data_IF_241066359817
#
_entry.id   IF_241066359817
#
_cell.length_a   1.000
_cell.length_b   1.000
_cell.length_c   1.000
_cell.angle_alpha   90.00
_cell.angle_beta   90.00
_cell.angle_gamma   90.00
#
_symmetry.space_group_name_H-M   'P 1'
#
loop_
_entity.id
_entity.type
_entity.pdbx_description
1 polymer ?
#
# COMPACT_ATOMS: atom_id res chain seq x y z
N UNK A 1 -42.23 28.48 28.35
CA UNK A 1 -41.27 27.27 27.62
C UNK A 1 -41.75 27.86 26.46
N UNK A 2 -39.67 28.11 26.09
CA UNK A 2 -40.09 28.29 25.05
C UNK A 2 -40.65 27.06 23.97
N UNK A 3 -41.34 27.75 22.71
CA UNK A 3 -41.91 27.37 21.85
C UNK A 3 -41.09 26.05 21.00
N UNK A 4 -40.71 24.74 20.62
CA UNK A 4 -40.36 23.94 19.97
C UNK A 4 -40.55 23.83 18.36
N UNK A 5 -40.37 25.32 18.25
CA UNK A 5 -40.56 25.55 16.98
C UNK A 5 -39.32 26.34 16.00
N UNK A 6 -39.48 26.26 15.11
CA UNK A 6 -38.34 27.54 14.03
C UNK A 6 -39.50 28.06 13.77
N UNK A 7 -39.39 29.75 13.94
CA UNK A 7 -40.05 30.83 13.82
C UNK A 7 -39.81 31.47 12.48
N UNK A 8 -40.27 31.51 11.33
CA UNK A 8 -39.93 32.18 10.35
C UNK A 8 -40.80 33.47 10.04
N UNK A 9 -40.36 34.93 10.39
CA UNK A 9 -41.11 35.87 10.12
C UNK A 9 -40.96 37.44 8.73
N UNK A 10 -41.86 37.25 8.09
CA UNK A 10 -41.53 37.79 7.01
C UNK A 10 -40.69 37.39 6.15
N UNK A 11 -40.58 36.09 5.44
CA UNK A 11 -39.48 35.69 4.49
C UNK A 11 -40.24 36.33 3.00
N UNK A 12 -39.26 37.38 2.27
CA UNK A 12 -39.84 37.45 0.96
C UNK A 12 -39.03 37.64 -0.22
N UNK A 13 -37.99 36.45 0.05
CA UNK A 13 -36.99 35.72 -0.37
C UNK A 13 -37.79 35.37 -1.86
N UNK A 14 -37.06 35.88 -3.20
CA UNK A 14 -37.58 35.72 -4.67
C UNK A 14 -39.20 36.16 -4.88
N UNK A 15 -40.04 35.12 -4.81
CA UNK A 15 -40.95 35.35 -4.83
C UNK A 15 -42.10 35.23 -3.51
N UNK A 16 -41.81 34.96 -2.36
CA UNK A 16 -42.08 34.89 -1.36
C UNK A 16 -42.96 36.09 -0.45
N UNK A 17 -44.45 35.99 0.00
CA UNK A 17 -45.22 37.25 0.04
C UNK A 17 -45.00 37.82 1.26
N UNK A 18 -43.81 38.07 1.95
CA UNK A 18 -43.88 38.39 3.35
C UNK A 18 -44.52 37.00 4.37
N UNK A 19 -44.23 35.96 4.08
CA UNK A 19 -44.85 34.87 4.60
C UNK A 19 -44.48 34.84 6.14
N UNK A 20 -44.77 34.14 6.88
CA UNK A 20 -44.74 34.14 8.64
C UNK A 20 -45.00 32.36 8.83
N UNK A 21 -44.06 31.85 9.26
CA UNK A 21 -44.52 30.32 9.23
C UNK A 21 -43.73 29.71 10.38
N UNK A 22 -44.68 28.78 10.91
CA UNK A 22 -44.14 28.13 12.46
C UNK A 22 -43.28 26.43 12.03
N UNK A 23 -42.23 25.95 11.69
CA UNK A 23 -41.87 24.80 11.92
C UNK A 23 -41.65 23.89 12.78
N UNK A 24 -42.35 22.90 13.15
CA UNK A 24 -41.98 21.64 14.54
C UNK A 24 -41.13 21.56 14.28
N UNK A 25 -39.70 21.70 15.45
CA UNK A 25 -38.44 21.16 15.33
C UNK A 25 -38.46 19.20 16.25
N UNK A 26 -37.65 19.01 15.70
CA UNK A 26 -37.82 17.53 15.78
C UNK A 26 -38.77 16.52 15.12
N UNK A 27 -38.95 17.21 13.92
CA UNK A 27 -40.18 15.94 13.52
C UNK A 27 -39.56 16.46 11.95
N UNK A 28 -39.86 15.30 11.15
CA UNK A 28 -39.77 15.09 9.49
C UNK A 28 -41.34 15.85 9.16
N UNK A 29 -40.66 17.42 8.49
CA UNK A 29 -41.49 18.66 8.25
C UNK A 29 -41.42 18.35 6.45
N UNK A 30 -42.19 18.27 5.59
CA UNK A 30 -42.40 18.06 4.25
C UNK A 30 -43.09 19.25 3.57
N UNK A 31 -42.13 20.08 3.06
CA UNK A 31 -42.77 21.36 2.32
C UNK A 31 -43.63 21.00 0.48
N UNK A 32 -44.77 21.07 0.37
CA UNK A 32 -45.19 20.64 -0.97
C UNK A 32 -45.99 21.65 -1.55
N UNK A 33 -46.37 21.79 -2.58
CA UNK A 33 -46.62 23.47 -3.65
C UNK A 33 -46.61 22.42 -5.02
N UNK A 34 -46.78 23.56 -5.86
CA UNK A 34 -46.98 23.64 -7.25
C UNK A 34 -45.75 23.73 -7.40
N UNK A 35 -45.23 23.77 -8.58
CA UNK A 35 -43.65 24.10 -9.01
C UNK A 35 -43.54 25.31 -9.31
N UNK A 36 -42.70 26.12 -8.94
CA UNK A 36 -42.80 27.65 -8.34
C UNK A 36 -43.59 28.43 -7.14
N UNK A 37 -43.95 27.59 -6.49
CA UNK A 37 -44.52 28.20 -5.24
C UNK A 37 -43.97 28.57 -4.07
N UNK A 38 -42.48 28.84 -4.38
CA UNK A 38 -41.54 29.22 -3.35
C UNK A 38 -41.00 28.50 -2.48
N UNK A 39 -41.56 26.74 -3.02
CA UNK A 39 -41.03 26.04 -1.80
C UNK A 39 -39.35 25.78 -1.65
N UNK A 40 -38.08 26.05 -2.95
CA UNK A 40 -37.01 26.39 -2.54
C UNK A 40 -36.32 27.64 -1.67
N UNK A 41 -37.64 28.53 -2.32
CA UNK A 41 -37.07 30.16 -1.69
C UNK A 41 -36.94 29.81 -0.57
N UNK A 42 -38.35 29.41 0.35
CA UNK A 42 -38.28 29.47 1.98
C UNK A 42 -37.10 28.05 2.59
N UNK A 43 -37.00 27.32 1.82
CA UNK A 43 -36.56 25.88 2.55
C UNK A 43 -34.92 26.22 1.96
N UNK A 44 -34.24 26.35 0.88
CA UNK A 44 -33.07 26.64 0.43
C UNK A 44 -32.36 27.86 0.69
N UNK A 45 -33.05 28.81 0.29
CA UNK A 45 -33.02 30.54 -0.32
C UNK A 45 -32.82 31.66 1.24
N UNK A 46 -34.09 30.91 2.26
CA UNK A 46 -34.50 31.18 3.18
C UNK A 46 -33.53 31.12 4.34
N UNK A 47 -34.34 29.19 4.65
CA UNK A 47 -33.92 28.67 5.82
C UNK A 47 -32.82 27.98 6.35
N UNK A 48 -32.40 27.36 5.18
CA UNK A 48 -30.69 27.05 5.03
C UNK A 48 -29.91 28.14 4.98
N UNK A 49 -30.01 29.13 3.75
CA UNK A 49 -29.11 29.98 4.10
C UNK A 49 -28.76 30.83 5.24
N UNK A 50 -29.97 31.80 6.09
CA UNK A 50 -29.54 31.86 7.35
C UNK A 50 -29.14 30.94 7.98
N UNK A 51 -29.39 29.03 8.48
CA UNK A 51 -28.92 28.26 9.16
C UNK A 51 -27.16 28.85 9.10
N UNK A 52 -26.93 27.85 7.85
CA UNK A 52 -25.37 28.01 7.56
C UNK A 52 -24.85 29.73 7.79
N UNK A 53 -25.02 30.69 7.20
CA UNK A 53 -24.64 32.64 7.64
C UNK A 53 -24.25 31.98 9.15
N UNK A 54 -25.22 32.07 10.09
CA UNK A 54 -25.31 32.15 11.30
C UNK A 54 -24.18 31.52 11.88
N UNK A 55 -24.33 30.38 11.46
CA UNK A 55 -23.66 28.79 11.85
C UNK A 55 -21.82 29.25 11.43
N UNK A 56 -21.66 29.68 10.33
CA UNK A 56 -20.37 29.90 9.43
C UNK A 56 -19.96 31.34 10.57
N UNK A 57 -20.57 32.40 10.77
CA UNK A 57 -20.32 33.81 11.36
C UNK A 57 -19.77 33.33 13.14
N UNK A 58 -20.09 32.10 13.44
CA UNK A 58 -19.57 31.76 15.04
C UNK A 58 -17.56 31.02 14.67
N UNK A 59 -17.65 30.45 13.52
CA UNK A 59 -16.79 30.14 13.50
C UNK A 59 -15.32 30.55 13.64
N UNK A 60 -14.77 31.83 12.81
CA UNK A 60 -14.11 32.72 13.26
C UNK A 60 -14.19 34.07 12.46
N UNK A 61 -13.10 35.09 13.76
CA UNK A 61 -13.22 36.01 13.14
C UNK A 61 -13.20 36.69 11.96
N UNK A 62 -12.24 36.10 11.29
CA UNK A 62 -11.53 36.56 9.99
C UNK A 62 -12.72 35.94 9.00
N UNK A 63 -13.72 34.76 9.25
CA UNK A 63 -14.94 34.28 8.37
C UNK A 63 -15.75 35.48 8.32
N UNK A 64 -15.96 35.89 8.90
CA UNK A 64 -17.09 37.10 9.22
C UNK A 64 -16.75 38.36 8.68
N UNK A 65 -15.53 38.57 8.31
CA UNK A 65 -14.99 39.33 7.20
C UNK A 65 -15.61 38.42 5.84
N UNK A 66 -14.99 37.54 5.40
CA UNK A 66 -16.02 37.24 4.17
C UNK A 66 -17.56 36.66 4.06
N UNK A 67 -18.18 36.42 5.41
CA UNK A 67 -19.87 36.47 4.84
C UNK A 67 -20.06 37.78 4.83
N UNK A 68 -19.46 38.95 5.40
CA UNK A 68 -20.64 40.10 4.75
C UNK A 68 -20.42 40.21 3.62
N UNK A 69 -19.92 39.41 2.83
CA UNK A 69 -19.81 39.43 0.97
C UNK A 69 -20.85 38.72 0.50
N UNK A 70 -22.20 37.85 1.28
CA UNK A 70 -22.75 36.97 0.70
C UNK A 70 -23.85 37.92 1.19
N UNK A 71 -24.86 37.41 0.25
CA UNK A 71 -25.79 37.89 0.08
C UNK A 71 -27.21 37.67 1.42
N UNK A 72 -27.56 38.36 2.29
CA UNK A 72 -28.64 38.06 3.34
C UNK A 72 -29.93 37.63 2.96
N UNK A 73 -30.02 36.62 3.60
CA UNK A 73 -31.67 36.13 2.76
C UNK A 73 -32.85 37.59 3.06
N UNK A 74 -33.83 37.86 2.84
CA UNK A 74 -35.08 39.34 2.69
C UNK A 74 -36.03 38.29 4.03
N UNK A 75 -35.30 38.45 5.17
CA UNK A 75 -36.34 37.79 6.05
C UNK A 75 -36.28 39.18 7.05
N UNK A 76 -37.47 39.25 8.36
CA UNK A 76 -37.24 40.19 9.14
C UNK A 76 -36.57 39.20 10.05
N UNK A 77 -36.54 38.20 10.55
CA UNK A 77 -36.00 37.26 11.31
C UNK A 77 -36.50 35.85 11.47
N UNK A 78 -35.50 34.78 11.86
CA UNK A 78 -35.69 33.63 12.02
C UNK A 78 -35.34 33.51 13.69
N UNK A 79 -36.45 32.79 14.43
CA UNK A 79 -36.05 32.54 15.84
C UNK A 79 -35.99 30.59 15.76
N UNK A 80 -35.09 29.93 17.02
CA UNK A 80 -34.96 28.71 17.00
C UNK A 80 -34.28 27.79 15.60
N UNK A 81 -33.66 28.84 14.67
CA UNK A 81 -33.00 27.91 13.85
C UNK A 81 -31.76 27.42 14.29
N UNK A 82 -31.27 26.01 13.92
CA UNK A 82 -30.49 25.00 14.21
C UNK A 82 -29.28 25.17 12.89
N UNK A 83 -27.56 25.53 13.18
CA UNK A 83 -26.83 24.99 12.33
C UNK A 83 -27.39 23.69 11.29
N UNK A 84 -27.68 24.66 9.23
CA UNK A 84 -28.46 23.80 8.83
C UNK A 84 -27.50 23.16 7.42
N UNK A 85 -28.22 21.76 7.05
CA UNK A 85 -27.15 21.15 6.11
C UNK A 85 -28.00 21.20 4.70
N UNK A 86 -27.60 22.12 3.76
CA UNK A 86 -28.27 21.11 2.38
C UNK A 86 -27.98 19.54 1.95
N UNK A 87 -28.96 18.50 1.46
CA UNK A 87 -29.04 17.68 0.59
C UNK A 87 -29.72 17.76 -0.71
N UNK A 88 -29.05 18.36 -1.35
CA UNK A 88 -29.83 18.48 -3.17
C UNK A 88 -29.12 17.66 -3.81
N UNK A 89 -29.63 17.42 -5.22
CA UNK A 89 -29.25 16.76 -6.12
C UNK A 89 -28.44 17.65 -7.39
N UNK A 90 -27.53 18.69 -6.79
CA UNK A 90 -26.58 19.79 -7.51
C UNK A 90 -25.81 18.23 -7.74
N UNK A 91 -25.22 18.00 -8.88
CA UNK A 91 -23.97 17.02 -9.45
C UNK A 91 -22.80 16.81 -8.55
N UNK A 92 -21.86 15.96 -8.13
CA UNK A 92 -20.91 15.53 -7.63
C UNK A 92 -20.02 16.30 -8.89
N UNK A 93 -18.78 16.86 -8.14
CA UNK A 93 -17.74 17.73 -8.87
C UNK A 93 -17.16 16.66 -9.70
N UNK A 94 -17.13 16.71 -11.29
CA UNK A 94 -17.06 15.59 -12.03
C UNK A 94 -15.12 15.63 -12.35
N UNK A 95 -14.65 15.15 -10.98
CA UNK A 95 -13.00 15.07 -11.11
C UNK A 95 -12.94 13.92 -11.60
N UNK A 96 -12.54 12.91 -12.26
CA UNK A 96 -12.08 12.02 -12.64
C UNK A 96 -11.16 10.93 -11.80
N UNK A 97 -10.24 11.99 -10.86
CA UNK A 97 -9.88 10.91 -9.38
C UNK A 97 -11.13 10.95 -8.51
N UNK A 98 -11.97 11.64 -8.64
CA UNK A 98 -13.22 11.49 -7.44
C UNK A 98 -13.84 9.86 -7.47
N UNK A 99 -14.19 9.16 -7.04
CA UNK A 99 -14.80 8.18 -6.75
C UNK A 99 -15.68 7.45 -5.57
N UNK A 100 -16.78 6.62 -5.86
CA UNK A 100 -17.77 6.41 -4.81
C UNK A 100 -16.83 6.45 -3.35
N UNK A 101 -15.46 5.73 -3.25
CA UNK A 101 -14.89 5.59 -2.40
C UNK A 101 -14.20 7.07 -1.74
N UNK A 102 -13.61 7.99 -2.53
CA UNK A 102 -13.11 8.86 -1.87
C UNK A 102 -14.35 10.19 -1.54
N UNK A 103 -15.49 9.82 -1.82
CA UNK A 103 -16.64 10.93 -1.65
C UNK A 103 -17.54 10.37 -0.24
N UNK A 104 -17.35 8.61 0.15
CA UNK A 104 -17.80 8.44 1.35
C UNK A 104 -16.88 8.03 2.45
N UNK A 105 -15.46 8.57 1.98
CA UNK A 105 -14.04 8.27 2.87
C UNK A 105 -13.81 6.96 2.90
N UNK A 106 -14.72 5.72 2.50
CA UNK A 106 -14.19 4.61 2.81
C UNK A 106 -13.11 4.24 2.03
N UNK A 107 -12.47 4.69 1.02
CA UNK A 107 -11.08 4.20 0.41
C UNK A 107 -9.96 4.84 1.46
N UNK A 108 -10.71 5.79 2.53
CA UNK A 108 -9.45 6.37 3.55
C UNK A 108 -9.04 5.61 4.38
N UNK A 109 -10.31 5.42 4.89
CA UNK A 109 -10.49 3.70 5.92
C UNK A 109 -9.44 2.48 4.98
N UNK A 110 -9.92 2.13 3.98
CA UNK A 110 -9.10 1.33 2.96
C UNK A 110 -7.71 1.10 2.95
N UNK A 111 -7.15 2.43 3.02
CA UNK A 111 -5.65 2.60 2.71
C UNK A 111 -5.49 2.34 4.36
N UNK A 112 -5.59 2.74 5.69
CA UNK A 112 -5.53 2.76 6.68
C UNK A 112 -5.24 1.07 7.22
N UNK A 113 -6.32 0.99 6.61
CA UNK A 113 -6.42 -0.89 6.58
C UNK A 113 -5.08 -1.58 5.99
N UNK A 114 -4.94 -1.38 5.18
CA UNK A 114 -3.79 -2.00 4.28
C UNK A 114 -2.54 -1.64 4.57
N UNK A 115 -2.49 -0.07 5.04
CA UNK A 115 -1.13 -0.14 5.61
C UNK A 115 -0.81 -0.63 6.80
N UNK A 116 -2.08 -1.12 8.06
CA UNK A 116 -1.99 -1.22 9.20
C UNK A 116 -1.75 -2.95 9.32
N UNK A 117 -2.90 -3.34 8.54
CA UNK A 117 -2.89 -5.10 8.48
C UNK A 117 -2.56 -5.69 6.89
N UNK A 118 -2.29 -5.08 6.45
CA UNK A 118 -1.70 -5.53 4.96
C UNK A 118 -0.50 -6.35 4.64
N UNK A 119 -0.63 -7.64 4.62
CA UNK A 119 0.46 -8.15 4.06
C UNK A 119 1.51 -8.20 3.19
N UNK A 120 2.47 -7.55 2.93
CA UNK A 120 2.65 -7.20 1.33
C UNK A 120 3.73 -8.78 0.95
N UNK A 121 3.71 -8.65 -0.56
CA UNK A 121 4.25 -9.92 -1.12
C UNK A 121 4.98 -9.27 -2.63
N UNK A 122 5.74 -10.09 -2.86
CA UNK A 122 6.52 -9.52 -4.17
C UNK A 122 5.55 -9.93 -5.05
N UNK A 123 5.98 -8.65 -6.16
CA UNK A 123 5.03 -8.78 -7.69
C UNK A 123 5.48 -9.93 -8.28
N UNK A 124 6.85 -10.57 -8.45
CA UNK A 124 7.21 -11.26 -9.42
C UNK A 124 7.19 -12.79 -8.75
N UNK A 125 6.97 -13.31 -7.68
CA UNK A 125 6.87 -14.57 -7.18
C UNK A 125 5.96 -14.78 -6.15
N UNK A 126 4.77 -13.63 -5.55
CA UNK A 126 4.24 -13.64 -4.64
C UNK A 126 4.31 -14.08 -2.83
N UNK A 127 5.92 -14.35 -3.00
CA UNK A 127 6.73 -14.07 -1.39
C UNK A 127 6.04 -12.81 -0.56
N UNK A 128 5.36 -13.54 0.76
CA UNK A 128 5.59 -12.76 1.79
C UNK A 128 6.96 -11.48 2.27
N UNK A 129 6.96 -10.68 1.55
CA UNK A 129 8.29 -9.13 2.23
C UNK A 129 8.17 -8.87 3.66
N UNK A 130 8.79 -9.49 4.67
CA UNK A 130 9.11 -9.02 5.80
C UNK A 130 10.53 -7.95 5.86
N UNK A 131 10.02 -7.26 6.32
CA UNK A 131 11.51 -6.41 7.18
C UNK A 131 11.80 -7.46 8.23
N UNK A 132 12.79 -7.94 8.64
CA UNK A 132 13.23 -8.64 10.40
C UNK A 132 14.60 -8.02 10.76
N UNK A 133 14.62 -7.51 11.75
CA UNK A 133 16.29 -7.01 12.90
C UNK A 133 17.07 -8.24 12.40
N UNK A 134 18.20 -7.71 12.72
CA UNK A 134 19.08 -9.17 12.70
C UNK A 134 18.64 -10.38 14.06
N UNK A 135 18.51 -9.26 15.03
CA UNK A 135 17.86 -10.15 16.55
C UNK A 135 16.85 -11.41 15.89
N UNK A 136 15.25 -10.94 15.49
CA UNK A 136 14.55 -11.68 15.10
C UNK A 136 14.88 -12.56 13.94
N UNK A 137 15.86 -12.13 12.88
CA UNK A 137 16.96 -13.05 12.10
C UNK A 137 17.19 -14.28 12.96
N UNK A 138 18.18 -13.84 14.14
CA UNK A 138 18.61 -14.50 15.03
C UNK A 138 17.61 -16.28 15.49
N UNK A 139 16.66 -15.13 16.43
CA UNK A 139 15.45 -16.14 17.17
C UNK A 139 14.94 -17.06 15.69
N UNK A 140 14.81 -16.33 14.79
CA UNK A 140 13.84 -17.44 13.82
C UNK A 140 15.30 -18.84 13.35
N UNK A 141 16.03 -18.60 13.68
CA UNK A 141 17.16 -19.54 13.04
C UNK A 141 17.63 -20.19 14.15
N UNK A 142 17.06 -19.88 15.46
CA UNK A 142 17.35 -20.16 16.71
C UNK A 142 16.56 -21.23 16.97
N UNK A 143 15.58 -20.98 16.20
CA UNK A 143 13.66 -22.23 16.82
C UNK A 143 14.23 -23.24 15.96
N UNK A 144 14.86 -23.69 14.83
CA UNK A 144 15.13 -24.57 14.10
C UNK A 144 15.56 -26.00 14.73
N UNK A 145 15.00 -26.98 13.94
CA UNK A 145 15.14 -27.72 14.70
C UNK A 145 17.06 -28.64 15.50
N UNK A 146 17.14 -29.45 16.28
CA UNK A 146 17.96 -29.73 17.11
C UNK A 146 19.12 -30.35 16.13
N UNK A 147 20.32 -30.41 16.07
CA UNK A 147 21.12 -30.93 14.93
C UNK A 147 21.23 -30.30 13.29
N UNK A 148 20.23 -28.99 13.26
CA UNK A 148 19.98 -28.93 11.54
C UNK A 148 21.34 -28.27 11.43
N UNK A 149 22.15 -28.70 10.35
CA UNK A 149 23.15 -28.03 9.73
C UNK A 149 23.43 -27.14 8.65
N UNK A 150 23.85 -25.85 8.97
CA UNK A 150 23.70 -24.82 8.68
C UNK A 150 24.52 -24.11 7.67
N UNK A 151 24.36 -23.52 6.89
CA UNK A 151 25.46 -22.47 6.02
C UNK A 151 24.73 -21.34 6.17
N UNK A 152 25.35 -20.30 6.76
CA UNK A 152 25.11 -18.34 6.71
C UNK A 152 25.67 -17.76 5.87
N UNK A 153 25.05 -17.62 4.72
CA UNK A 153 25.25 -16.81 3.63
C UNK A 153 25.13 -15.74 3.34
N UNK A 154 26.50 -14.47 2.70
CA UNK A 154 25.90 -13.28 2.25
C UNK A 154 26.00 -13.27 0.69
N UNK A 155 24.42 -13.27 0.13
CA UNK A 155 24.91 -12.37 -0.99
C UNK A 155 25.47 -11.31 -1.58
N UNK A 156 26.35 -11.96 -2.34
CA UNK A 156 26.99 -10.44 -3.05
C UNK A 156 26.23 -10.32 -4.47
N UNK A 157 26.01 -11.11 -5.32
CA UNK A 157 25.67 -11.10 -6.95
C UNK A 157 24.31 -12.10 -6.91
N UNK A 158 23.07 -11.62 -7.16
CA UNK A 158 21.97 -12.15 -7.56
C UNK A 158 21.31 -12.21 -8.85
N UNK A 159 21.20 -12.99 -9.55
CA UNK A 159 21.03 -13.45 -10.94
C UNK A 159 21.28 -12.52 -11.65
N UNK A 160 23.21 -12.03 -11.88
CA UNK A 160 23.35 -10.93 -12.69
C UNK A 160 24.68 -12.03 -13.55
N UNK A 161 24.54 -11.75 -14.75
CA UNK A 161 25.40 -11.77 -16.09
C UNK A 161 26.78 -11.10 -15.83
N UNK A 162 27.42 -11.68 -15.97
CA UNK A 162 29.25 -11.58 -16.06
C UNK A 162 30.27 -12.76 -15.28
N UNK A 163 31.30 -12.46 -15.72
CA UNK A 163 32.58 -13.19 -15.01
C UNK A 163 32.75 -13.11 -13.57
N UNK A 164 32.25 -11.78 -12.86
CA UNK A 164 32.59 -11.55 -11.35
C UNK A 164 33.74 -11.33 -10.83
N UNK A 165 34.94 -11.44 -11.35
CA UNK A 165 36.13 -12.22 -10.55
C UNK A 165 36.19 -10.69 -9.85
N UNK A 166 36.36 -9.34 -9.76
CA UNK A 166 36.35 -8.42 -8.75
C UNK A 166 35.34 -9.03 -7.37
N UNK A 167 34.45 -9.73 -7.27
CA UNK A 167 33.94 -9.85 -6.51
C UNK A 167 34.47 -10.93 -5.86
N UNK A 168 34.90 -12.01 -6.84
CA UNK A 168 35.46 -13.33 -5.91
C UNK A 168 36.63 -12.20 -5.44
N UNK A 169 37.38 -11.59 -5.61
CA UNK A 169 38.49 -10.89 -5.03
C UNK A 169 38.31 -9.77 -3.84
N UNK A 170 37.19 -9.60 -4.03
CA UNK A 170 36.52 -8.49 -2.95
C UNK A 170 36.00 -9.59 -1.59
N UNK A 171 35.59 -10.69 -2.08
CA UNK A 171 35.14 -12.36 -0.78
C UNK A 171 36.60 -12.27 -0.17
N UNK A 172 37.44 -12.48 -0.87
CA UNK A 172 38.98 -12.86 -0.16
C UNK A 172 39.58 -12.19 0.41
N UNK A 173 39.35 -10.85 0.20
CA UNK A 173 40.80 -9.57 0.82
C UNK A 173 39.54 -9.57 1.86
N UNK A 174 37.93 -9.88 1.78
CA UNK A 174 37.51 -9.85 3.28
C UNK A 174 38.21 -10.90 4.26
N UNK A 175 38.55 -11.73 3.53
CA UNK A 175 38.98 -12.67 4.52
C UNK A 175 38.16 -13.95 4.55
N UNK A 176 37.09 -14.35 3.53
CA UNK A 176 36.55 -15.30 3.38
C UNK A 176 37.28 -16.25 2.73
N UNK A 177 36.71 -17.92 3.40
CA UNK A 177 37.72 -18.82 2.06
C UNK A 177 36.90 -19.93 1.32
N UNK A 178 35.33 -19.75 1.45
CA UNK A 178 34.19 -20.47 1.05
C UNK A 178 33.30 -19.50 0.08
N UNK A 179 32.91 -19.84 -1.43
CA UNK A 179 32.31 -19.11 -2.04
C UNK A 179 31.19 -20.18 -2.36
N UNK A 180 29.54 -19.94 -2.49
CA UNK A 180 28.53 -20.19 -3.03
C UNK A 180 28.40 -19.97 -4.21
N UNK A 181 28.67 -20.43 -5.67
CA UNK A 181 28.70 -19.86 -6.95
C UNK A 181 27.30 -20.99 -7.30
N UNK A 182 26.03 -20.57 -7.72
CA UNK A 182 25.19 -21.03 -8.43
C UNK A 182 24.98 -22.86 -7.55
N UNK A 183 24.54 -22.44 -6.53
CA UNK A 183 24.11 -23.42 -5.65
C UNK A 183 25.27 -24.48 -4.97
N UNK A 184 26.80 -24.66 -5.85
CA UNK A 184 27.69 -25.26 -5.96
C UNK A 184 28.48 -24.08 -4.85
N UNK A 185 29.45 -24.92 -3.68
CA UNK A 185 29.98 -24.66 -2.69
C UNK A 185 31.76 -24.81 -2.88
N UNK A 186 32.42 -23.64 -3.50
CA UNK A 186 33.93 -23.85 -3.43
C UNK A 186 34.79 -23.23 -3.17
N UNK A 187 36.21 -23.80 -2.76
CA UNK A 187 36.79 -22.50 -2.39
C UNK A 187 37.89 -21.55 -2.63
N UNK A 188 37.50 -20.35 -2.46
CA UNK A 188 38.40 -19.29 -3.38
C UNK A 188 39.85 -19.78 -4.11
N UNK A 189 40.83 -20.53 -3.21
CA UNK A 189 41.23 -21.08 -4.34
C UNK A 189 41.64 -21.77 -5.13
N UNK A 190 40.35 -22.34 -5.73
CA UNK A 190 40.35 -22.93 -6.60
C UNK A 190 39.82 -21.60 -7.79
N UNK A 191 40.05 -22.71 -9.15
CA UNK A 191 40.04 -21.52 -10.81
C UNK A 191 38.32 -21.43 -10.57
N UNK A 192 37.85 -20.53 -9.91
CA UNK A 192 36.56 -20.64 -10.12
C UNK A 192 36.28 -19.74 -11.88
N UNK A 193 36.16 -20.44 -13.02
CA UNK A 193 35.58 -19.78 -14.20
C UNK A 193 34.28 -19.73 -14.05
N UNK A 194 33.58 -18.33 -14.81
CA UNK A 194 32.71 -18.39 -14.76
C UNK A 194 31.99 -17.50 -16.16
N UNK A 195 30.94 -18.02 -16.64
CA UNK A 195 30.55 -17.25 -18.53
C UNK A 195 29.79 -16.07 -17.91
N UNK A 196 30.93 -15.72 -19.00
CA UNK A 196 30.11 -14.10 -18.95
C UNK A 196 28.95 -13.42 -19.74
N UNK A 197 28.01 -14.91 -20.27
CA UNK A 197 26.68 -14.67 -20.88
C UNK A 197 25.94 -15.46 -19.87
N UNK A 198 25.78 -16.05 -19.17
CA UNK A 198 25.50 -16.85 -18.07
C UNK A 198 24.59 -15.69 -16.98
N UNK A 199 23.91 -16.18 -16.33
CA UNK A 199 23.14 -15.70 -15.36
C UNK A 199 23.74 -16.67 -14.33
N UNK A 200 24.72 -15.53 -13.20
CA UNK A 200 25.12 -16.17 -11.49
C UNK A 200 24.75 -15.62 -10.60
N UNK A 201 24.58 -16.85 -9.56
CA UNK A 201 24.07 -16.30 -8.04
C UNK A 201 25.85 -16.56 -7.36
N UNK A 202 26.13 -15.26 -6.30
CA UNK A 202 27.60 -15.58 -5.85
C UNK A 202 26.73 -15.21 -3.93
N UNK A 203 27.36 -16.28 -3.81
CA UNK A 203 27.26 -16.13 -2.32
C UNK A 203 28.75 -16.11 -1.45
N UNK A 204 29.10 -15.48 -0.47
CA UNK A 204 30.00 -15.50 0.17
C UNK A 204 29.64 -16.55 1.55
N UNK A 205 30.56 -17.28 2.28
CA UNK A 205 30.24 -18.49 2.99
C UNK A 205 30.86 -17.86 4.23
N UNK A 206 29.85 -17.30 5.19
CA UNK A 206 30.22 -16.85 6.17
C UNK A 206 30.74 -17.21 7.91
N UNK A 207 29.54 -18.84 7.75
CA UNK A 207 30.00 -19.84 9.16
C UNK A 207 29.25 -21.03 8.71
N UNK A 208 29.59 -21.72 9.14
CA UNK A 208 28.96 -22.98 9.47
C UNK A 208 28.54 -23.25 10.53
N UNK A 209 27.80 -23.75 10.83
CA UNK A 209 27.36 -24.28 12.69
C UNK A 209 26.27 -25.29 12.39
N UNK A 210 26.19 -25.97 13.72
CA UNK A 210 25.30 -26.81 14.01
C UNK A 210 24.00 -26.45 14.73
N UNK A 211 22.94 -26.38 14.72
CA UNK A 211 22.05 -25.82 15.72
C UNK A 211 22.13 -26.90 16.84
N UNK A 212 22.63 -26.42 17.87
CA UNK A 212 22.64 -27.68 19.42
C UNK A 212 21.98 -26.39 20.58
N UNK A 213 20.61 -27.03 20.80
CA UNK A 213 19.69 -26.91 22.52
C UNK A 213 20.66 -27.23 23.52
N UNK A 214 21.54 -26.22 24.05
CA UNK A 214 22.07 -26.50 25.40
C UNK A 214 21.47 -26.35 26.92
N UNK A 215 21.62 -27.55 27.36
CA UNK A 215 21.14 -27.42 28.49
C UNK A 215 21.72 -25.99 29.78
N UNK A 216 23.28 -25.74 29.30
CA UNK A 216 23.82 -24.66 30.41
C UNK A 216 23.50 -22.98 29.71
N UNK A 217 23.19 -22.41 30.91
CA UNK A 217 23.27 -21.22 30.15
C UNK A 217 24.21 -20.42 29.84
N UNK A 218 25.41 -21.04 30.00
CA UNK A 218 26.81 -20.20 30.21
C UNK A 218 27.10 -20.68 28.18
N UNK A 219 26.41 -21.91 28.07
CA UNK A 219 26.92 -22.37 26.57
C UNK A 219 26.29 -21.89 25.34
N UNK A 220 24.29 -22.10 26.02
CA UNK A 220 23.19 -21.17 24.89
C UNK A 220 24.28 -19.69 24.87
N UNK A 221 24.17 -18.71 25.67
CA UNK A 221 24.69 -17.19 25.38
C UNK A 221 26.13 -17.17 24.27
N UNK A 222 26.96 -18.36 24.60
CA UNK A 222 28.35 -18.42 23.87
C UNK A 222 28.00 -18.99 22.32
N UNK A 223 26.57 -19.73 22.22
CA UNK A 223 26.31 -20.13 20.93
C UNK A 223 25.63 -18.85 20.40
N UNK A 224 24.55 -18.17 20.77
CA UNK A 224 23.50 -17.01 20.95
C UNK A 224 24.28 -16.02 20.36
N UNK A 225 25.60 -15.83 20.98
CA UNK A 225 26.45 -14.51 20.61
C UNK A 225 27.34 -14.71 18.72
N UNK A 226 27.89 -16.27 19.05
CA UNK A 226 28.13 -16.27 17.52
C UNK A 226 27.45 -16.82 16.39
N UNK A 227 25.99 -17.09 16.75
CA UNK A 227 25.04 -16.98 16.25
C UNK A 227 24.77 -15.88 15.44
N UNK A 228 24.36 -14.53 16.29
CA UNK A 228 24.22 -12.97 16.26
C UNK A 228 25.46 -12.34 15.38
N UNK A 229 26.42 -12.83 15.80
CA UNK A 229 27.69 -12.28 15.13
C UNK A 229 27.85 -12.76 13.84
N UNK A 230 27.79 -13.99 13.31
CA UNK A 230 27.77 -14.63 11.58
C UNK A 230 26.73 -14.13 10.99
N UNK A 231 25.44 -13.93 11.61
CA UNK A 231 24.49 -13.22 10.49
C UNK A 231 24.67 -11.61 10.71
N UNK A 232 25.10 -10.64 11.93
CA UNK A 232 25.45 -9.30 11.74
C UNK A 232 26.25 -9.62 10.22
N UNK A 233 27.58 -9.71 10.21
CA UNK A 233 28.72 -10.16 9.01
C UNK A 233 28.31 -10.66 8.20
N UNK A 234 27.02 -11.22 8.07
CA UNK A 234 26.28 -12.14 7.17
C UNK A 234 25.32 -11.04 5.91
N UNK A 235 24.46 -9.93 6.72
CA UNK A 235 23.61 -8.84 6.97
C UNK A 235 24.74 -7.73 6.15
N UNK A 236 25.45 -7.48 7.01
CA UNK A 236 26.58 -6.58 6.67
C UNK A 236 27.15 -6.41 5.14
N UNK A 237 27.72 -7.87 4.84
CA UNK A 237 28.55 -7.96 3.83
C UNK A 237 27.44 -8.57 2.63
N UNK A 238 26.22 -8.65 3.25
CA UNK A 238 24.98 -8.82 1.51
C UNK A 238 24.54 -7.69 1.88
N UNK A 239 24.79 -6.64 2.65
CA UNK A 239 23.92 -5.43 2.03
C UNK A 239 22.36 -5.38 3.16
N UNK A 240 22.32 -6.38 3.90
CA UNK A 240 21.14 -6.25 4.44
C UNK A 240 20.26 -7.53 4.13
N UNK A 241 20.98 -8.23 3.16
CA UNK A 241 20.72 -9.47 2.79
C UNK A 241 21.03 -10.87 3.27
N UNK A 242 20.43 -11.80 3.45
CA UNK A 242 20.97 -13.51 3.89
C UNK A 242 20.78 -14.25 3.59
N UNK A 243 20.94 -15.27 3.01
CA UNK A 243 20.63 -17.02 2.96
C UNK A 243 21.15 -17.91 3.91
N UNK A 244 19.98 -18.42 4.86
CA UNK A 244 20.44 -19.47 5.55
C UNK A 244 20.04 -20.77 4.76
N UNK A 245 20.70 -21.86 4.41
CA UNK A 245 21.12 -22.67 4.02
C UNK A 245 20.81 -24.12 4.68
N UNK A 246 19.79 -24.63 4.77
CA UNK A 246 19.73 -26.08 5.49
C UNK A 246 20.25 -27.49 4.82
N UNK A 247 21.55 -28.04 5.28
CA UNK A 247 21.92 -29.19 4.87
C UNK A 247 21.04 -30.10 5.41
N UNK A 248 21.48 -31.37 4.46
CA UNK A 248 20.10 -32.47 4.56
C UNK A 248 21.01 -33.15 5.58
N UNK A 249 20.23 -33.81 6.46
CA UNK A 249 21.41 -34.99 7.56
C UNK A 249 21.25 -36.32 6.89
N UNK A 250 22.09 -37.08 6.32
CA UNK A 250 22.69 -38.20 5.87
C UNK A 250 21.84 -38.84 7.41
N UNK A 251 20.84 -39.63 7.52
CA UNK A 251 20.51 -40.90 8.56
C UNK A 251 19.43 -40.64 9.19
N UNK A 252 18.78 -39.44 9.50
CA UNK A 252 17.53 -39.62 10.24
C UNK A 252 16.12 -39.82 9.91
N UNK A 253 16.75 -41.53 9.62
CA UNK A 253 15.38 -42.62 9.28
C UNK A 253 14.00 -42.59 10.39
N UNK A 254 13.75 -41.51 10.84
CA UNK A 254 12.30 -41.38 11.38
C UNK A 254 11.52 -42.69 10.35
N UNK A 255 11.46 -43.51 11.06
CA UNK A 255 10.63 -44.62 10.83
C UNK A 255 8.97 -45.17 10.65
N UNK A 256 8.44 -43.52 10.79
CA UNK A 256 7.17 -43.13 10.40
C UNK A 256 6.51 -41.99 9.63
N UNK A 257 7.64 -41.73 8.27
CA UNK A 257 7.17 -40.59 7.50
C UNK A 257 6.89 -41.64 6.10
N UNK A 258 5.86 -41.09 5.64
CA UNK A 258 5.26 -41.53 4.38
C UNK A 258 6.60 -41.66 3.40
N UNK A 259 6.70 -42.47 2.61
CA UNK A 259 8.49 -42.52 1.43
C UNK A 259 7.66 -41.52 0.21
N UNK A 260 6.51 -40.60 0.40
CA UNK A 260 6.48 -39.54 -1.09
C UNK A 260 7.25 -38.49 -0.48
N UNK A 261 7.51 -37.97 1.36
CA UNK A 261 7.95 -36.92 2.17
C UNK A 261 9.63 -37.17 2.22
N UNK A 262 10.16 -38.41 2.27
CA UNK A 262 11.43 -38.43 2.05
C UNK A 262 12.12 -38.46 0.88
N UNK A 263 11.68 -38.20 -0.25
CA UNK A 263 12.09 -37.87 -1.48
C UNK A 263 12.43 -36.27 -1.79
N UNK A 264 11.91 -35.62 -0.88
CA UNK A 264 11.84 -33.69 -0.63
C UNK A 264 12.73 -33.76 0.61
N UNK A 265 13.53 -34.37 1.18
CA UNK A 265 14.39 -34.08 2.32
C UNK A 265 15.71 -34.30 2.08
N UNK A 266 15.77 -34.73 0.58
CA UNK A 266 17.44 -34.51 0.07
C UNK A 266 17.85 -33.72 -0.28
N UNK A 267 16.92 -32.55 -0.73
CA UNK A 267 17.42 -31.05 -1.35
C UNK A 267 17.84 -29.89 -0.53
N UNK A 268 18.88 -29.65 -0.21
CA UNK A 268 19.28 -27.99 0.49
C UNK A 268 18.33 -27.18 0.44
N UNK A 269 17.74 -27.06 1.63
CA UNK A 269 16.37 -25.90 1.84
C UNK A 269 17.23 -24.38 1.96
N UNK A 270 16.89 -23.54 0.96
CA UNK A 270 17.19 -22.13 1.43
C UNK A 270 16.35 -21.17 2.14
N UNK A 271 16.40 -20.37 3.31
CA UNK A 271 15.67 -19.89 4.00
C UNK A 271 16.75 -18.47 3.56
N UNK A 272 15.07 -17.61 3.15
CA UNK A 272 16.08 -16.01 3.01
C UNK A 272 15.79 -14.89 3.71
N UNK A 273 16.72 -14.31 4.32
CA UNK A 273 16.37 -12.82 5.31
C UNK A 273 16.63 -11.55 4.77
N UNK A 274 15.92 -10.96 5.40
CA UNK A 274 16.08 -8.94 4.76
C UNK A 274 16.05 -7.84 5.85
N UNK A 275 16.83 -7.44 6.16
CA UNK A 275 16.67 -5.83 6.96
C UNK A 275 16.06 -4.78 6.19
N UNK A 276 15.95 -5.19 5.33
CA UNK A 276 14.83 -4.24 4.03
C UNK A 276 13.60 -4.82 4.18
N UNK A 277 12.50 -4.11 3.49
CA UNK A 277 11.24 -4.58 3.25
C UNK A 277 11.38 -4.91 1.73
N UNK A 278 12.31 -6.25 1.23
CA UNK A 278 12.92 -6.29 -0.14
C UNK A 278 12.17 -8.02 -0.08
N UNK A 279 12.23 -8.97 -1.07
CA UNK A 279 12.60 -9.86 -1.75
C UNK A 279 14.01 -10.06 -1.74
N UNK A 280 13.87 -11.11 -1.20
CA UNK A 280 15.45 -11.33 -1.23
C UNK A 280 15.96 -12.00 -1.98
N UNK A 281 14.95 -12.38 -3.25
CA UNK A 281 14.89 -13.75 -4.05
C UNK A 281 15.49 -12.77 -5.38
N UNK A 282 14.33 -11.98 -5.60
CA UNK A 282 14.16 -10.92 -6.78
C UNK A 282 14.92 -9.73 -6.35
N UNK A 283 15.54 -9.16 -4.90
CA UNK A 283 15.59 -8.02 -4.54
C UNK A 283 14.93 -7.06 -5.36
N UNK A 284 13.57 -7.05 -5.41
CA UNK A 284 12.32 -6.10 -5.05
C UNK A 284 12.13 -5.50 -3.59
N UNK A 285 12.41 -4.14 -3.74
CA UNK A 285 12.51 -3.26 -2.74
C UNK A 285 10.89 -2.99 -2.59
N UNK A 286 10.27 -2.85 -1.45
CA UNK A 286 8.52 -2.46 -1.52
C UNK A 286 8.98 -1.04 -0.32
N UNK A 287 8.66 -0.11 -0.57
CA UNK A 287 8.62 1.48 -0.05
C UNK A 287 7.84 0.80 1.10
N UNK A 288 8.49 2.05 2.25
CA UNK A 288 7.78 2.21 3.65
C UNK A 288 6.04 2.11 3.38
N UNK A 289 5.79 0.78 4.13
CA UNK A 289 3.87 0.85 3.67
C UNK A 289 3.38 2.06 4.78
N UNK A 290 2.68 2.98 4.11
CA UNK A 290 2.14 4.16 4.47
C UNK A 290 0.54 4.27 3.63
N UNK A 291 -0.44 4.95 4.99
CA UNK A 291 -1.76 4.98 4.17
C UNK A 291 -1.68 5.79 2.95
N UNK A 292 -0.40 6.56 2.83
CA UNK A 292 -0.38 7.39 1.45
C UNK A 292 0.14 6.67 0.27
N UNK A 293 0.69 5.44 0.41
CA UNK A 293 1.19 4.46 -0.44
C UNK A 293 -0.25 3.77 -1.30
N UNK A 294 -1.07 3.69 -0.61
CA UNK A 294 -2.58 3.12 -1.26
C UNK A 294 -3.36 4.45 -1.83
N UNK A 295 -3.05 5.41 -2.08
CA UNK A 295 -3.63 6.49 -2.27
C UNK A 295 -3.42 7.04 -3.85
N UNK A 296 -4.31 6.54 -4.40
CA UNK A 296 -3.74 6.90 -6.10
C UNK A 296 -3.75 8.37 -6.86
N UNK A 297 -4.30 9.37 -5.77
CA UNK A 297 -4.25 10.71 -5.73
C UNK A 297 -2.55 10.95 -5.66
N UNK A 298 -2.33 10.46 -4.88
CA UNK A 298 -0.56 10.82 -4.63
C UNK A 298 0.59 10.19 -5.22
N UNK A 299 1.92 10.47 -6.07
CA UNK A 299 2.57 10.02 -6.82
C UNK A 299 3.13 8.77 -5.82
N UNK A 300 3.19 8.48 -4.67
CA UNK A 300 3.69 7.22 -4.10
C UNK A 300 2.60 5.85 -4.00
N UNK A 301 1.50 6.30 -4.07
CA UNK A 301 0.62 5.08 -4.73
C UNK A 301 -0.11 5.35 -6.04
N UNK A 302 -0.41 6.14 -6.82
CA UNK A 302 -0.38 6.24 -8.21
C UNK A 302 0.48 5.49 -9.32
N UNK A 303 -0.40 4.63 -10.07
CA UNK A 303 0.26 4.08 -11.01
C UNK A 303 1.02 4.96 -12.16
N UNK A 304 2.39 4.80 -12.43
CA UNK A 304 3.36 5.76 -13.17
C UNK A 304 2.57 5.73 -14.61
N UNK A 305 1.91 4.96 -15.32
CA UNK A 305 1.21 4.75 -16.48
C UNK A 305 0.20 5.74 -16.71
N UNK A 306 -0.72 5.76 -15.68
CA UNK A 306 -2.07 6.68 -15.77
C UNK A 306 -2.21 7.58 -14.88
N UNK A 307 -1.09 7.30 -14.06
CA UNK A 307 -1.11 9.11 -13.15
C UNK A 307 -2.08 8.97 -11.96
N UNK A 308 -2.58 7.50 -11.73
CA UNK A 308 -3.49 7.32 -10.46
C UNK A 308 -4.79 7.72 -11.36
N UNK A 309 -5.35 7.94 -12.61
CA UNK A 309 -6.66 8.23 -13.38
C UNK A 309 -6.94 6.41 -13.53
N UNK A 310 -6.82 5.47 -13.51
CA UNK A 310 -6.78 4.17 -13.66
C UNK A 310 -7.51 4.12 -15.40
N UNK A 311 -7.38 4.85 -16.06
CA UNK A 311 -7.87 4.49 -17.32
C UNK A 311 -6.59 5.12 -18.34
N UNK A 312 -7.06 5.22 -20.23
CA UNK A 312 -5.90 5.91 -20.80
C UNK A 312 -7.18 5.91 -21.79
N UNK A 313 -6.82 7.33 -22.51
CA UNK A 313 -7.51 7.98 -24.01
C UNK A 313 -6.46 7.23 -24.81
N UNK A 314 -7.27 5.86 -25.57
CA UNK A 314 -6.99 5.42 -26.77
C UNK A 314 -7.57 5.46 -27.78
N UNK A 315 -7.47 5.52 -28.87
CA UNK A 315 -8.34 5.59 -30.38
C UNK A 315 -8.69 4.03 -30.22
N UNK A 316 -9.92 3.98 -30.32
CA UNK A 316 -10.79 3.13 -30.39
C UNK A 316 -11.22 2.89 -31.87
N UNK A 317 -10.66 1.64 -32.72
CA UNK A 317 -10.62 1.40 -34.68
C UNK A 317 -12.18 1.32 -34.89
N UNK A 318 -12.95 0.64 -33.86
CA UNK A 318 -14.41 0.71 -34.32
C UNK A 318 -15.39 2.18 -34.40
N UNK A 319 -14.94 3.14 -33.64
CA UNK A 319 -15.17 4.66 -33.47
C UNK A 319 -14.95 4.91 -35.38
N UNK A 320 -13.64 4.37 -35.93
CA UNK A 320 -13.27 5.22 -36.70
C UNK A 320 -13.58 4.70 -38.00
N UNK A 321 -14.44 3.37 -37.97
CA UNK A 321 -14.24 2.06 -38.79
C UNK A 321 -15.92 1.66 -38.21
N UNK A 322 -17.14 2.52 -38.39
CA UNK A 322 -18.03 2.10 -38.10
C UNK A 322 -18.88 1.37 -38.72
N UNK A 323 -18.76 1.59 -39.82
CA UNK A 323 -19.42 0.43 -40.96
C UNK A 323 -18.32 -0.14 -42.12
N UNK A 324 -17.99 -1.50 -41.57
CA UNK A 324 -17.10 -2.22 -42.43
C UNK A 324 -16.85 -2.55 -43.30
N UNK A 325 -18.49 -3.01 -43.85
CA UNK A 325 -19.31 -3.50 -45.06
C UNK A 325 -18.64 -2.48 -46.22
N UNK A 326 -18.90 -0.66 -45.77
CA UNK A 326 -18.56 0.23 -47.11
C UNK A 326 -16.87 0.28 -47.10
N UNK A 327 -17.12 0.65 -48.69
CA UNK A 327 -15.78 0.79 -49.41
C UNK A 327 -14.85 2.07 -49.02
N UNK A 328 -13.79 1.44 -49.04
CA UNK A 328 -12.56 2.91 -48.57
C UNK A 328 -12.80 4.45 -49.56
N UNK A 329 -13.45 3.74 -50.81
CA UNK A 329 -13.55 5.36 -51.24
C UNK A 329 -15.28 5.64 -51.21
N UNK A 330 -15.99 4.98 -50.55
CA UNK A 330 -17.35 5.59 -50.29
C UNK A 330 -17.29 6.12 -48.18
N UNK A 331 -16.30 6.22 -47.79
CA UNK A 331 -15.96 7.19 -46.60
C UNK A 331 -16.00 5.82 -45.64
N UNK A 332 -15.28 4.93 -46.10
CA UNK A 332 -15.17 4.15 -44.13
C UNK A 332 -14.77 4.21 -43.32
N UNK A 333 -13.49 5.36 -43.20
CA UNK A 333 -13.25 5.78 -42.63
C UNK A 333 -13.84 7.16 -42.33
N UNK A 334 -13.99 7.29 -40.58
CA UNK A 334 -15.06 8.91 -40.21
C UNK A 334 -13.43 9.33 -39.32
N UNK A 335 -12.81 10.42 -40.19
CA UNK A 335 -11.91 11.20 -39.03
C UNK A 335 -13.13 12.56 -38.31
N UNK A 336 -12.73 11.89 -37.31
CA UNK A 336 -13.40 13.38 -36.12
C UNK A 336 -12.84 13.94 -36.11
N UNK A 337 -13.45 15.42 -36.57
CA UNK A 337 -13.33 16.68 -36.30
C UNK A 337 -12.81 17.24 -34.97
#
# INVERSE_FOLDING_TARGET
MSQNVIRVVGAREHNLKNITVEIPRDKLVVITGLSGSGKSSLAFDTIFAEGQRRYVESLSAYARQFLGQMDKPDVDYIEGLSPAVSIDQKGASHNPRSTVGTVTEIYDYLRLLYARAGIPHCPVCGREVTRQSAQEIVDAVEALRDGSRLLILAPLVRGRKGTHQAVLEEIQKAGFVRVRVDGTVYELSDDIQMDRYKIHTIEAVVDRMVIRHFEDPSEVQAFRSRLTDSIETALKFGEGYLTVQLLPQPGSSDSDRPEEEERKSDEPLDLYFSEHLSCPVHGVSIPEIEPRTFSFNTPHGACPDCQGLGGRLEIDPDMLIPDTDVSLNDGAIIVAE
#
